data_IF_223257547707
#
_entry.id   IF_223257547707
#
_cell.length_a   1.000
_cell.length_b   1.000
_cell.length_c   1.000
_cell.angle_alpha   90.00
_cell.angle_beta   90.00
_cell.angle_gamma   90.00
#
_symmetry.space_group_name_H-M   'P 1'
#
loop_
_entity.id
_entity.type
_entity.pdbx_description
1 polymer ?
#
# COMPACT_ATOMS: atom_id res chain seq x y z
N UNK A 1 -9.48 5.99 15.60
CA UNK A 1 -7.91 5.09 15.29
C UNK A 1 -7.60 5.43 13.97
N UNK A 2 -6.58 4.81 13.84
CA UNK A 2 -6.10 5.31 12.03
C UNK A 2 -6.07 3.94 12.09
N UNK A 3 -6.26 4.09 10.67
CA UNK A 3 -6.61 2.85 9.57
C UNK A 3 -5.13 2.74 9.05
N UNK A 4 -4.86 1.40 8.40
CA UNK A 4 -3.91 1.83 7.52
C UNK A 4 -4.41 1.33 6.46
N UNK A 5 -4.54 1.55 5.44
CA UNK A 5 -4.80 1.23 3.75
C UNK A 5 -3.49 1.08 2.80
N UNK A 6 -3.08 -0.90 2.77
CA UNK A 6 -1.95 -0.80 1.57
C UNK A 6 -2.19 -1.40 0.79
N UNK A 7 -1.80 -0.06 0.10
CA UNK A 7 -1.84 -0.22 -1.75
C UNK A 7 -0.91 -0.71 -2.15
N UNK A 8 -1.28 -1.85 -3.29
CA UNK A 8 -0.43 -2.57 -4.02
C UNK A 8 -0.51 -2.59 -5.40
N UNK A 9 -1.34 -3.07 -6.07
CA UNK A 9 -1.36 -3.04 -7.74
C UNK A 9 -2.78 -1.85 -8.01
N UNK A 10 -3.71 -1.24 -6.92
CA UNK A 10 -4.64 -1.07 -7.23
C UNK A 10 -4.55 0.75 -6.72
N UNK A 11 -3.46 1.60 -7.19
CA UNK A 11 -3.05 2.93 -6.64
C UNK A 11 -4.09 3.71 -7.85
N UNK A 12 -5.60 3.76 -6.78
CA UNK A 12 -6.59 4.69 -6.62
C UNK A 12 -7.54 4.54 -6.09
N UNK A 13 -8.59 5.93 -6.07
CA UNK A 13 -9.78 6.04 -4.54
C UNK A 13 -10.92 5.30 -4.76
N UNK A 14 -10.79 6.00 -6.30
CA UNK A 14 -12.15 5.06 -7.25
C UNK A 14 -12.63 3.78 -6.90
N UNK A 15 -13.72 3.43 -6.55
CA UNK A 15 -14.15 2.00 -7.00
C UNK A 15 -13.13 1.25 -5.80
N UNK A 16 -12.85 0.87 -4.75
CA UNK A 16 -11.71 0.17 -3.64
C UNK A 16 -12.36 0.31 -2.76
N UNK A 17 -12.82 -1.13 -2.24
CA UNK A 17 -13.65 -1.95 -1.69
C UNK A 17 -12.89 -1.85 -0.50
N UNK A 18 -11.76 -2.44 -0.70
CA UNK A 18 -10.66 -2.00 0.72
C UNK A 18 -10.87 -0.78 1.51
N UNK A 19 -10.68 0.45 1.15
CA UNK A 19 -10.29 1.64 0.94
C UNK A 19 -11.46 2.04 1.84
N UNK A 20 -12.45 1.88 1.04
CA UNK A 20 -14.39 2.24 1.64
C UNK A 20 -14.29 1.41 3.07
N UNK A 21 -14.05 0.51 3.55
CA UNK A 21 -14.00 0.03 4.65
C UNK A 21 -12.79 0.50 5.25
N UNK A 22 -12.00 0.30 4.79
CA UNK A 22 -10.66 1.39 5.60
C UNK A 22 -11.21 2.85 6.07
N UNK A 23 -11.46 3.71 5.45
CA UNK A 23 -11.82 4.85 5.73
C UNK A 23 -14.00 4.88 6.56
N UNK A 24 -14.23 3.69 6.92
CA UNK A 24 -15.38 3.47 7.37
C UNK A 24 -15.00 3.05 9.02
N UNK A 25 -14.07 2.63 8.96
CA UNK A 25 -12.93 1.95 10.57
C UNK A 25 -12.53 3.48 11.18
N UNK A 26 -12.42 4.65 10.32
CA UNK A 26 -11.68 6.23 11.00
C UNK A 26 -10.06 6.42 10.08
N UNK A 27 -9.59 7.72 10.23
CA UNK A 27 -8.83 8.56 9.25
C UNK A 27 -7.59 7.48 8.80
N UNK A 28 -7.84 7.73 7.09
CA UNK A 28 -7.08 6.51 6.28
C UNK A 28 -5.82 6.79 6.07
N UNK A 29 -4.59 6.24 6.60
CA UNK A 29 -2.91 6.23 6.47
C UNK A 29 -3.15 5.54 4.61
N UNK A 30 -2.32 5.72 3.74
CA UNK A 30 -2.04 5.57 2.59
C UNK A 30 -0.76 4.33 3.11
N UNK A 31 -0.53 3.49 2.57
CA UNK A 31 1.13 2.33 2.96
C UNK A 31 1.35 1.99 1.37
N UNK A 32 2.29 2.14 0.76
CA UNK A 32 2.90 1.43 -0.42
C UNK A 32 4.20 1.05 0.44
N UNK A 33 4.90 0.04 -0.17
CA UNK A 33 5.83 -0.75 0.02
C UNK A 33 6.73 -1.44 -1.18
N UNK A 34 7.59 -0.69 -1.15
CA UNK A 34 8.50 -0.70 -2.58
C UNK A 34 9.52 -1.91 -1.90
N UNK A 35 8.72 -2.91 -2.61
CA UNK A 35 9.47 -4.52 -2.03
C UNK A 35 10.48 -4.74 -3.22
N UNK A 36 12.01 -5.07 -2.59
CA UNK A 36 13.21 -5.13 -3.62
C UNK A 36 12.70 -6.42 -4.48
N UNK A 37 12.76 -7.74 -3.84
CA UNK A 37 11.72 -8.67 -4.46
C UNK A 37 10.92 -8.86 -5.87
N UNK A 38 10.29 -7.52 -6.01
CA UNK A 38 9.59 -7.23 -7.06
C UNK A 38 10.38 -5.91 -7.89
N UNK A 39 10.90 -4.75 -7.32
CA UNK A 39 11.29 -3.54 -7.70
C UNK A 39 13.11 -4.25 -8.55
N UNK A 40 13.71 -5.00 -7.60
CA UNK A 40 14.90 -5.63 -8.74
C UNK A 40 14.74 -6.08 -10.22
N UNK A 41 13.45 -6.65 -10.37
CA UNK A 41 13.34 -7.23 -11.91
C UNK A 41 12.18 -6.59 -12.27
N UNK A 42 12.29 -4.85 -11.94
CA UNK A 42 11.53 -4.38 -12.62
C UNK A 42 12.54 -3.51 -13.72
N UNK A 43 11.96 -3.51 -14.84
CA UNK A 43 12.56 -2.26 -15.92
C UNK A 43 12.72 -1.38 -15.94
N UNK A 44 13.52 -0.15 -15.98
CA UNK A 44 13.04 1.24 -16.04
C UNK A 44 12.09 1.72 -16.22
N UNK A 45 11.15 1.54 -17.55
CA UNK A 45 10.07 2.26 -17.90
C UNK A 45 8.94 2.04 -16.42
N UNK A 46 9.05 0.42 -16.16
CA UNK A 46 8.19 0.25 -15.51
C UNK A 46 8.25 0.98 -13.49
N UNK A 47 9.49 0.76 -13.35
CA UNK A 47 10.13 1.97 -12.24
C UNK A 47 9.27 3.43 -12.13
N UNK A 48 9.67 3.71 -13.29
CA UNK A 48 9.49 5.18 -13.64
C UNK A 48 7.84 5.39 -13.75
N UNK A 49 6.96 4.67 -14.10
CA UNK A 49 5.82 4.27 -14.57
C UNK A 49 5.01 4.07 -12.48
N UNK A 50 5.47 3.73 -12.26
CA UNK A 50 5.15 3.10 -10.85
C UNK A 50 5.27 4.46 -10.42
N UNK A 51 6.46 5.23 -10.04
CA UNK A 51 6.72 6.41 -9.30
C UNK A 51 5.86 7.11 -9.40
N UNK A 52 5.29 7.76 -10.73
CA UNK A 52 4.76 8.92 -11.19
C UNK A 52 3.30 8.53 -10.54
N UNK A 53 2.81 7.53 -11.00
CA UNK A 53 1.27 6.49 -10.09
C UNK A 53 1.23 6.85 -8.29
N UNK A 54 2.58 7.08 -7.77
CA UNK A 54 2.67 7.15 -6.56
C UNK A 54 2.44 8.12 -6.09
N UNK A 55 3.20 9.07 -6.79
CA UNK A 55 3.00 10.76 -6.67
C UNK A 55 1.14 10.98 -6.55
N UNK A 56 0.97 10.83 -7.96
CA UNK A 56 -0.15 11.38 -8.13
C UNK A 56 -1.52 10.28 -7.38
N UNK A 57 -1.01 9.22 -6.55
CA UNK A 57 -2.40 8.68 -5.58
C UNK A 57 -1.72 9.55 -4.29
N UNK A 58 -0.72 9.91 -3.82
CA UNK A 58 -0.24 10.91 -2.78
C UNK A 58 -1.31 12.22 -2.66
N UNK A 59 -1.36 12.90 -3.87
CA UNK A 59 -1.67 13.87 -4.33
C UNK A 59 -3.15 13.32 -3.89
N UNK A 60 -3.57 12.49 -4.67
CA UNK A 60 -5.00 12.57 -4.81
C UNK A 60 -5.95 12.08 -2.99
N UNK A 61 -4.30 11.87 -2.40
CA UNK A 61 -4.68 11.58 -0.37
C UNK A 61 -4.40 12.52 -0.04
N UNK A 62 -4.35 13.75 -0.24
CA UNK A 62 -3.86 14.96 0.24
C UNK A 62 -2.56 14.97 0.77
N UNK A 63 -1.87 14.09 0.43
CA UNK A 63 -0.40 14.07 0.49
C UNK A 63 -0.58 12.79 2.06
N UNK A 64 -1.29 11.89 2.68
CA UNK A 64 -1.51 10.89 3.68
C UNK A 64 -0.89 9.56 2.74
N UNK A 65 0.00 9.29 2.06
CA UNK A 65 0.80 8.06 1.22
C UNK A 65 2.14 8.21 1.83
N UNK A 66 2.22 6.83 2.35
CA UNK A 66 3.55 6.73 3.20
C UNK A 66 4.43 5.46 2.18
N UNK A 67 5.31 5.85 1.44
CA UNK A 67 6.05 4.94 0.77
C UNK A 67 7.38 4.76 1.47
N UNK A 68 7.52 3.36 1.47
CA UNK A 68 9.12 2.36 2.72
C UNK A 68 9.13 1.72 1.59
N UNK A 69 10.64 0.83 1.58
CA UNK A 69 11.27 0.45 1.06
C UNK A 69 11.49 -0.68 2.25
N UNK A 70 11.69 -2.08 1.54
CA UNK A 70 11.83 -3.21 2.52
C UNK A 70 10.68 -4.82 1.92
N UNK A 71 11.04 -5.35 3.22
CA UNK A 71 10.36 -6.87 2.91
C UNK A 71 8.80 -6.06 3.25
N UNK A 72 7.65 -6.13 2.86
CA UNK A 72 6.14 -6.31 3.30
C UNK A 72 5.70 -6.61 4.54
N UNK A 73 6.58 -8.18 5.04
CA UNK A 73 6.18 -8.59 5.94
C UNK A 73 6.55 -7.56 7.45
N UNK A 74 7.91 -7.33 6.94
CA UNK A 74 8.19 -6.69 7.92
C UNK A 74 8.24 -4.81 8.63
N UNK A 75 7.90 -4.34 6.87
CA UNK A 75 7.48 -2.83 7.02
C UNK A 75 5.56 -2.78 7.46
N UNK A 76 5.21 -3.59 6.55
CA UNK A 76 3.62 -3.63 7.10
C UNK A 76 3.33 -3.40 8.68
N UNK A 77 3.54 -4.22 9.35
CA UNK A 77 3.39 -4.60 11.12
C UNK A 77 4.00 -3.20 11.80
N UNK A 78 5.19 -2.73 11.18
CA UNK A 78 6.04 -1.73 11.55
C UNK A 78 5.43 -0.27 11.53
N UNK A 79 4.96 -0.03 10.03
CA UNK A 79 4.05 1.21 10.02
C UNK A 79 2.69 1.19 10.96
N UNK A 80 2.02 0.37 10.92
CA UNK A 80 0.56 -0.12 11.80
C UNK A 80 1.21 -0.01 13.01
N UNK A 81 2.07 -0.38 13.58
CA UNK A 81 2.48 0.33 14.93
C UNK A 81 3.01 1.27 15.29
N UNK A 82 3.29 2.25 14.95
CA UNK A 82 4.26 3.66 14.48
C UNK A 82 2.66 4.26 14.43
N UNK A 83 1.51 4.30 13.96
CA UNK A 83 0.32 5.15 13.74
C UNK A 83 -0.86 4.43 14.77
N UNK A 84 -0.44 3.67 15.37
CA UNK A 84 -1.81 2.86 16.19
C UNK A 84 -2.61 2.54 15.88
N UNK A 85 -1.99 1.63 14.50
CA UNK A 85 -3.25 0.81 13.57
C UNK A 85 -3.72 -0.23 14.22
N UNK A 86 -4.78 -0.60 14.50
CA UNK A 86 -5.05 -2.04 14.78
C UNK A 86 -5.97 -2.80 13.71
N UNK A 87 -5.86 -2.44 12.37
CA UNK A 87 -6.03 -3.07 11.42
C UNK A 87 -5.48 -2.76 9.82
N UNK A 88 -4.53 -3.21 9.32
CA UNK A 88 -4.16 -2.58 7.82
C UNK A 88 -5.76 -3.71 7.14
N UNK A 89 -5.85 -2.41 5.91
CA UNK A 89 -6.75 -2.95 5.04
C UNK A 89 -6.08 -2.94 3.82
N UNK A 90 -6.51 -4.03 3.08
CA UNK A 90 -5.75 -4.15 1.50
C UNK A 90 -6.97 -5.30 0.78
N UNK A 91 -6.74 -5.39 -0.44
CA UNK A 91 -7.39 -6.00 -1.51
C UNK A 91 -6.77 -7.64 -1.57
N UNK A 92 -7.44 -8.24 -1.97
CA UNK A 92 -6.93 -9.71 -2.11
C UNK A 92 -6.28 -9.36 -3.68
N UNK A 93 -4.72 -10.28 -3.09
CA UNK A 93 -3.87 -10.77 -4.71
C UNK A 93 -3.81 -12.36 -4.57
N UNK A 94 -4.49 -12.38 -6.15
CA UNK A 94 -4.34 -14.22 -6.21
C UNK A 94 -3.56 -14.45 -6.93
N UNK A 95 -2.06 -13.53 -7.11
CA UNK A 95 -0.77 -14.31 -7.72
C UNK A 95 -0.14 -15.14 -6.76
N UNK A 96 0.64 -15.87 -6.79
CA UNK A 96 1.17 -17.44 -5.88
C UNK A 96 2.38 -16.46 -5.15
N UNK A 97 2.64 -15.54 -5.58
CA UNK A 97 3.88 -14.39 -4.66
C UNK A 97 2.99 -13.36 -3.77
N UNK A 98 1.65 -12.74 -4.12
CA UNK A 98 0.81 -12.21 -3.28
C UNK A 98 -0.19 -13.20 -2.09
N UNK A 99 -0.35 -14.30 -2.48
CA UNK A 99 -0.77 -15.63 -1.63
C UNK A 99 0.26 -15.80 -0.74
N UNK A 100 1.30 -15.87 -1.16
CA UNK A 100 2.36 -16.28 0.01
C UNK A 100 3.15 -15.09 0.74
N UNK A 101 2.94 -14.09 0.62
CA UNK A 101 3.25 -12.42 1.02
C UNK A 101 2.29 -12.74 2.25
N UNK A 102 1.08 -12.89 1.85
CA UNK A 102 -0.57 -12.59 2.53
C UNK A 102 -1.01 -13.68 3.73
N UNK A 103 -0.19 -14.47 3.19
CA UNK A 103 -0.78 -15.76 4.33
C UNK A 103 0.05 -15.86 6.03
#
# INVERSE_FOLDING_TARGET
MTSVMWFRRDLRLNDHAALARAAEAGPVLGLFVIDPHLWDRAGAVRRVCLLRSLDALNESMDGHLVVRVGSPTEVVPAVAKDVGASTVFISADFAPYGQQRDA
#
